data_IF_228127817241
#
_entry.id   IF_228127817241
#
_cell.length_a   1.000
_cell.length_b   1.000
_cell.length_c   1.000
_cell.angle_alpha   90.00
_cell.angle_beta   90.00
_cell.angle_gamma   90.00
#
_symmetry.space_group_name_H-M   'P 1'
#
loop_
_entity.id
_entity.type
_entity.pdbx_description
1 polymer ?
#
# COMPACT_ATOMS: atom_id res chain seq x y z
N UNK A 1 -12.21 -17.03 -11.45
CA UNK A 1 -12.94 -15.61 -11.70
C UNK A 1 -11.68 -14.43 -11.25
N UNK A 2 -11.23 -13.77 -12.05
CA UNK A 2 -10.51 -12.99 -11.83
C UNK A 2 -11.05 -11.83 -11.20
N UNK A 3 -10.50 -11.17 -10.22
CA UNK A 3 -11.10 -9.83 -9.62
C UNK A 3 -10.42 -8.62 -10.40
N UNK A 4 -11.60 -7.90 -10.85
CA UNK A 4 -11.50 -6.48 -11.25
C UNK A 4 -10.88 -5.51 -11.34
N UNK A 5 -10.16 -4.59 -11.80
CA UNK A 5 -9.91 -3.51 -11.19
C UNK A 5 -9.98 -2.72 -10.12
N UNK A 6 -11.30 -2.65 -10.24
CA UNK A 6 -11.91 -1.82 -9.27
C UNK A 6 -12.01 -2.91 -7.67
N UNK A 7 -12.17 -3.99 -7.70
CA UNK A 7 -12.41 -5.01 -6.89
C UNK A 7 -10.84 -4.87 -6.03
N UNK A 8 -10.09 -4.74 -7.06
CA UNK A 8 -8.38 -4.90 -6.37
C UNK A 8 -7.62 -2.87 -5.71
N UNK A 9 -9.11 -2.79 -6.80
CA UNK A 9 -7.94 -1.26 -5.96
C UNK A 9 -8.92 -0.97 -4.49
N UNK A 10 -9.93 -1.35 -4.44
CA UNK A 10 -10.95 -1.64 -3.02
C UNK A 10 -10.39 -2.95 -2.12
N UNK A 11 -9.81 -3.98 -2.21
CA UNK A 11 -8.82 -4.21 -1.76
C UNK A 11 -7.34 -3.69 -1.30
N UNK A 12 -7.02 -2.75 -2.24
CA UNK A 12 -5.81 -2.03 -1.22
C UNK A 12 -6.16 -0.84 -0.89
N UNK A 13 -7.07 -0.22 -0.86
CA UNK A 13 -7.62 0.57 0.27
C UNK A 13 -7.82 -0.35 1.68
N UNK A 14 -8.41 -0.83 1.72
CA UNK A 14 -9.02 -1.52 2.58
C UNK A 14 -7.84 -1.77 3.75
N UNK A 15 -6.82 -2.51 2.99
CA UNK A 15 -5.22 -2.21 3.53
C UNK A 15 -4.81 -1.08 4.12
N UNK A 16 -4.78 0.10 3.40
CA UNK A 16 -4.81 1.32 3.98
C UNK A 16 -5.27 1.38 4.77
N UNK A 17 -6.89 1.47 4.81
CA UNK A 17 -7.79 1.79 6.43
C UNK A 17 -7.10 1.52 7.36
N UNK A 18 -7.10 -0.19 7.07
CA UNK A 18 -6.34 -0.87 8.30
C UNK A 18 -4.96 -0.40 8.68
N UNK A 19 -4.19 0.04 8.07
CA UNK A 19 -2.80 0.74 8.55
C UNK A 19 -2.98 1.81 8.76
N UNK A 20 -3.96 3.10 8.75
CA UNK A 20 -4.20 3.98 9.58
C UNK A 20 -5.10 3.95 10.58
N UNK A 21 -6.05 2.35 10.88
CA UNK A 21 -6.49 2.18 12.11
C UNK A 21 -5.09 1.74 13.23
N UNK A 22 -3.78 1.42 13.01
CA UNK A 22 -3.44 0.84 13.49
C UNK A 22 -2.11 1.96 14.08
N UNK A 23 -1.87 3.33 13.11
CA UNK A 23 -1.08 4.03 13.63
C UNK A 23 -2.04 5.03 14.84
N UNK A 24 -3.54 4.93 14.66
CA UNK A 24 -4.98 5.36 15.46
C UNK A 24 -4.52 4.87 17.01
N UNK A 25 -3.78 3.65 17.02
CA UNK A 25 -3.94 2.57 18.40
C UNK A 25 -2.12 3.37 19.14
N UNK A 26 -1.89 3.61 18.29
CA UNK A 26 -0.31 3.46 18.83
C UNK A 26 0.81 4.15 17.92
N UNK A 27 2.24 4.57 18.05
CA UNK A 27 3.04 5.64 17.75
C UNK A 27 3.80 4.24 16.85
N UNK A 28 4.21 4.28 15.81
CA UNK A 28 5.17 3.61 15.05
C UNK A 28 6.49 3.25 15.20
N UNK A 29 6.66 3.74 16.20
CA UNK A 29 7.83 4.01 17.17
C UNK A 29 7.47 2.44 18.10
N UNK A 30 6.05 1.90 18.25
CA UNK A 30 5.83 0.59 18.62
C UNK A 30 6.36 -0.37 17.78
N UNK A 31 6.77 -1.74 18.17
CA UNK A 31 6.95 -2.32 17.38
C UNK A 31 5.64 -3.45 16.83
N UNK A 32 4.60 -3.57 17.96
CA UNK A 32 3.51 -3.87 17.44
C UNK A 32 2.81 -3.26 16.03
N UNK A 33 2.71 -2.33 16.43
CA UNK A 33 2.34 -1.14 15.24
C UNK A 33 2.90 -1.11 14.45
N UNK A 34 4.58 -0.90 14.36
CA UNK A 34 5.34 -0.92 13.01
C UNK A 34 5.05 -2.33 12.30
N UNK A 35 4.99 -3.68 12.97
CA UNK A 35 5.08 -4.91 12.47
C UNK A 35 3.02 -4.73 11.49
N UNK A 36 2.44 -4.66 12.43
CA UNK A 36 0.86 -4.21 11.43
C UNK A 36 1.08 -2.76 10.31
N UNK A 37 1.54 -2.07 10.50
CA UNK A 37 1.64 -1.54 9.60
C UNK A 37 2.51 -1.96 8.45
N UNK A 38 3.77 -2.44 8.78
CA UNK A 38 4.47 -2.79 7.40
C UNK A 38 3.76 -3.96 6.84
N UNK A 39 3.22 -4.93 7.94
CA UNK A 39 2.29 -5.88 7.05
C UNK A 39 1.45 -5.68 6.03
N UNK A 40 0.39 -4.02 6.52
CA UNK A 40 -0.56 -3.91 5.93
C UNK A 40 0.08 -3.39 4.31
N UNK A 41 0.90 -2.26 4.72
CA UNK A 41 1.48 -1.70 3.40
C UNK A 41 1.94 -2.83 2.58
N UNK A 42 2.95 -3.77 2.83
CA UNK A 42 3.45 -4.60 1.80
C UNK A 42 2.02 -5.49 1.64
N UNK A 43 0.85 -5.57 2.10
CA UNK A 43 -0.45 -6.36 1.50
C UNK A 43 -0.96 -5.60 0.28
N UNK A 44 -0.85 -4.20 0.70
CA UNK A 44 -1.76 -3.33 -0.08
C UNK A 44 -0.34 -3.49 -1.39
N UNK A 45 0.47 -3.05 -1.39
CA UNK A 45 1.58 -3.60 -2.63
C UNK A 45 1.39 -4.65 -3.43
N UNK A 46 1.04 -5.85 -2.99
CA UNK A 46 0.95 -7.46 -3.11
C UNK A 46 -0.43 -7.28 -4.15
N UNK A 47 -1.74 -6.74 -3.87
CA UNK A 47 -2.61 -6.80 -4.15
C UNK A 47 -2.37 -6.19 -5.50
N UNK A 48 -1.85 -4.94 -5.61
CA UNK A 48 -1.90 -4.28 -7.00
C UNK A 48 -0.85 -4.90 -7.87
N UNK A 49 -0.07 -5.35 -6.90
CA UNK A 49 0.98 -6.22 -8.04
C UNK A 49 0.55 -7.38 -8.86
N UNK A 50 -0.54 -8.14 -7.93
CA UNK A 50 -1.02 -9.21 -8.52
C UNK A 50 -1.86 -9.35 -9.59
N UNK A 51 -2.82 -8.14 -9.63
CA UNK A 51 -4.36 -7.84 -10.52
C UNK A 51 -4.26 -6.54 -10.99
N UNK A 52 -3.16 -6.46 -10.75
CA UNK A 52 -3.27 -4.48 -11.48
C UNK A 52 -2.38 -3.84 -11.85
N UNK A 53 -1.02 -4.59 -12.69
CA UNK A 53 -0.21 -4.31 -12.95
C UNK A 53 0.27 -3.64 -14.23
N UNK A 54 -1.16 -3.43 -15.39
CA UNK A 54 -0.88 -2.43 -16.46
C UNK A 54 -1.38 -1.55 -15.48
N UNK A 55 -2.20 -1.28 -14.68
CA UNK A 55 -2.29 0.17 -13.94
C UNK A 55 -1.28 0.54 -13.22
N UNK A 56 -0.79 -0.62 -12.47
CA UNK A 56 0.54 -0.02 -11.68
C UNK A 56 1.88 0.63 -12.16
N UNK A 57 1.71 -0.14 -13.83
CA UNK A 57 2.76 0.49 -15.10
C UNK A 57 2.21 2.43 -15.49
N UNK A 58 0.90 1.97 -15.62
CA UNK A 58 0.32 3.37 -15.79
C UNK A 58 0.02 4.19 -14.91
N UNK A 59 0.05 4.10 -14.09
CA UNK A 59 0.12 5.03 -12.51
C UNK A 59 1.29 5.73 -12.62
N UNK A 60 2.46 4.50 -11.95
CA UNK A 60 3.70 5.06 -11.12
C UNK A 60 4.71 4.69 -12.07
N UNK A 61 4.60 4.29 -13.40
CA UNK A 61 6.07 3.61 -14.73
C UNK A 61 7.02 3.43 -13.80
N UNK A 62 8.38 4.23 -14.20
CA UNK A 62 9.29 3.33 -13.75
C UNK A 62 9.30 3.21 -11.86
N UNK A 63 8.55 4.16 -11.13
CA UNK A 63 8.44 4.21 -9.88
C UNK A 63 8.25 3.64 -9.15
N UNK A 64 6.99 2.60 -9.91
CA UNK A 64 6.39 1.18 -8.99
C UNK A 64 7.79 0.21 -8.87
N UNK A 65 9.00 0.40 -9.41
CA UNK A 65 9.79 -0.48 -9.04
C UNK A 65 10.46 -0.56 -7.68
N UNK A 66 10.40 1.03 -7.10
CA UNK A 66 10.71 1.51 -6.03
C UNK A 66 9.58 0.82 -4.93
N UNK A 67 8.25 1.19 -5.22
CA UNK A 67 7.18 1.02 -4.33
C UNK A 67 7.70 -0.67 -4.36
N UNK A 68 7.92 -1.51 -4.89
CA UNK A 68 7.97 -3.02 -4.94
C UNK A 68 9.12 -3.22 -4.33
N UNK A 69 9.99 -2.53 -4.17
CA UNK A 69 11.35 -2.76 -3.47
C UNK A 69 11.61 -2.65 -1.99
N UNK A 70 10.20 -1.50 -1.89
CA UNK A 70 10.03 -1.16 -0.06
C UNK A 70 9.22 -2.42 0.32
N UNK A 71 8.18 -3.09 -0.13
CA UNK A 71 7.39 -4.14 0.02
C UNK A 71 8.33 -6.10 0.06
N UNK A 72 9.17 -5.44 -0.77
CA UNK A 72 10.56 -6.28 -0.53
C UNK A 72 11.58 -5.97 0.67
N UNK A 73 11.83 -4.71 1.61
CA UNK A 73 12.19 -4.59 2.18
C UNK A 73 11.98 -5.07 3.60
N UNK A 74 10.67 -5.25 3.73
CA UNK A 74 9.77 -5.28 4.63
C UNK A 74 9.37 -6.58 4.75
N UNK A 75 9.43 -7.46 3.95
CA UNK A 75 9.35 -8.73 3.88
C UNK A 75 10.71 -9.80 3.99
N UNK A 76 11.44 -9.27 4.28
CA UNK A 76 13.07 -9.58 4.08
C UNK A 76 13.88 -9.07 5.17
N UNK A 77 12.90 -7.66 5.76
CA UNK A 77 13.60 -7.35 7.20
C UNK A 77 13.01 -7.83 8.77
N UNK A 78 12.16 -8.72 8.43
CA UNK A 78 12.11 -9.60 9.96
C UNK A 78 12.71 -9.22 11.14
N UNK A 79 14.30 -9.58 10.60
CA UNK A 79 15.40 -9.78 11.71
C UNK A 79 15.49 -8.14 12.01
N UNK A 80 15.59 -7.23 11.37
CA UNK A 80 15.49 -5.37 11.40
C UNK A 80 15.10 -4.43 10.89
N UNK A 81 13.56 -4.61 10.92
CA UNK A 81 13.07 -3.41 10.62
C UNK A 81 13.58 -2.45 10.25
N UNK A 82 13.71 -1.73 9.69
CA UNK A 82 14.33 -0.39 9.78
C UNK A 82 13.32 0.45 9.85
N UNK A 83 12.73 0.79 11.06
CA UNK A 83 11.24 1.82 11.25
C UNK A 83 11.33 2.92 10.85
N UNK A 84 12.67 3.46 10.68
CA UNK A 84 12.83 5.10 9.92
C UNK A 84 12.88 5.08 8.84
N UNK A 85 13.10 3.90 7.76
CA UNK A 85 12.49 3.56 6.56
C UNK A 85 11.21 3.46 6.32
N UNK A 86 10.47 2.58 7.38
CA UNK A 86 8.91 2.82 7.15
C UNK A 86 8.15 3.79 7.23
N UNK A 87 8.87 4.05 8.45
CA UNK A 87 7.88 5.36 9.29
C UNK A 87 7.93 7.05 8.05
N UNK A 88 9.18 6.77 7.56
CA UNK A 88 9.15 7.70 6.15
C UNK A 88 8.24 7.80 5.13
N UNK A 89 8.83 6.46 4.64
CA UNK A 89 7.35 6.32 3.74
C UNK A 89 6.07 6.21 3.98
N UNK A 90 5.50 5.95 5.35
CA UNK A 90 3.86 5.97 5.69
C UNK A 90 3.79 7.68 5.93
N UNK A 91 5.05 8.18 5.85
CA UNK A 91 4.67 9.89 6.57
C UNK A 91 4.90 10.75 5.46
N UNK A 92 5.98 10.34 4.25
CA UNK A 92 6.11 11.04 3.11
C UNK A 92 5.56 10.54 1.77
N UNK A 93 5.84 9.11 1.79
CA UNK A 93 5.44 8.45 0.59
C UNK A 93 3.98 8.09 -0.16
N UNK A 94 3.50 7.78 1.30
CA UNK A 94 1.94 7.24 0.99
C UNK A 94 0.99 8.05 0.88
N UNK A 95 0.86 9.04 1.63
CA UNK A 95 -0.42 9.86 1.23
C UNK A 95 -0.37 10.25 -0.11
N UNK A 96 0.78 10.39 -0.78
CA UNK A 96 1.06 11.21 -2.44
C UNK A 96 -0.04 9.34 -3.03
N UNK A 97 -0.10 8.10 -2.75
CA UNK A 97 -0.06 7.09 -3.17
C UNK A 97 -1.40 6.84 -2.72
N UNK A 98 -1.62 7.01 -2.14
CA UNK A 98 -3.32 6.72 -1.43
C UNK A 98 -4.29 7.76 -1.98
N UNK A 99 -3.99 9.19 -1.94
CA UNK A 99 -4.82 9.53 -3.00
C UNK A 99 -5.03 9.76 -4.33
N UNK A 100 -3.80 9.36 -5.31
CA UNK A 100 -4.19 8.45 -6.32
C UNK A 100 -4.64 7.28 -6.04
N UNK A 101 -4.67 6.42 -5.31
CA UNK A 101 -5.47 5.26 -5.15
C UNK A 101 -7.04 5.74 -5.01
N UNK A 102 -7.39 6.44 -3.96
CA UNK A 102 -8.46 6.61 -3.93
C UNK A 102 -9.11 7.21 -4.83
N UNK A 103 -8.52 8.14 -5.97
CA UNK A 103 -8.60 8.97 -6.70
C UNK A 103 -9.52 7.88 -8.13
N UNK A 104 -8.55 7.09 -8.07
CA UNK A 104 -8.81 6.17 -8.86
C UNK A 104 -10.14 5.25 -9.02
N UNK A 105 -9.88 4.58 -7.46
CA UNK A 105 -11.62 3.79 -7.02
C UNK A 105 -12.36 4.59 -7.27
N UNK A 106 -12.76 6.06 -6.73
CA UNK A 106 -14.33 6.75 -7.65
C UNK A 106 -14.12 6.61 -9.34
N UNK A 107 -12.95 7.05 -10.05
CA UNK A 107 -13.80 6.75 -11.06
C UNK A 107 -14.07 5.32 -11.69
N UNK A 108 -13.30 4.56 -11.19
CA UNK A 108 -13.91 2.66 -11.40
C UNK A 108 -14.85 2.69 -11.13
N UNK A 109 -15.77 3.01 -10.15
CA UNK A 109 -17.12 3.30 -9.72
C UNK A 109 -17.87 3.91 -10.63
N UNK A 110 -17.41 4.86 -11.17
CA UNK A 110 -18.46 5.72 -12.21
C UNK A 110 -18.56 5.17 -13.40
N UNK A 111 -17.22 4.60 -14.15
CA UNK A 111 -17.54 4.19 -15.29
C UNK A 111 -17.93 2.51 -15.28
N UNK A 112 -18.52 1.80 -14.29
CA UNK A 112 -19.55 0.92 -13.89
C UNK A 112 -20.94 1.20 -14.18
N UNK A 113 -21.10 2.42 -14.14
CA UNK A 113 -22.75 3.39 -13.78
C UNK A 113 -23.17 3.24 -14.97
#
# INVERSE_FOLDING_TARGET
MSRTPHELLGEAIAHLDALHRHLERGTIDDETVADAVSLRLASMIETLQRGATELTTDLFGDEWSVIWAMRNRIAHGYAWIDIATVRATVSEDLPAVEATLRALLEKTASDES
#
